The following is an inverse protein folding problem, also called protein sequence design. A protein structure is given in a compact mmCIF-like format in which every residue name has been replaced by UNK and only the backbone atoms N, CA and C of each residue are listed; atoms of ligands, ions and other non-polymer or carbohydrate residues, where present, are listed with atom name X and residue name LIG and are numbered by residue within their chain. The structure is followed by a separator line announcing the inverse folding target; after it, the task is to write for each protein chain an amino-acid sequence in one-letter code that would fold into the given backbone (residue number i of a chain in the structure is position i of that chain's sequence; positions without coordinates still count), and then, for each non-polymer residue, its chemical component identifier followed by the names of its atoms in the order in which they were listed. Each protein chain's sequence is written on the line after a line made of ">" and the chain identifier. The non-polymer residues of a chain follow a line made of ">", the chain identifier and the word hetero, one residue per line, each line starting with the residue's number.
data_IF_974154742960
#
_entry.id   IF_974154742960
#
_cell.length_a   1.000
_cell.length_b   1.000
_cell.length_c   1.000
_cell.angle_alpha   90.00
_cell.angle_beta   90.00
_cell.angle_gamma   90.00
#
_symmetry.space_group_name_H-M   'P 1'
#
loop_
_entity.id
_entity.type
_entity.pdbx_description
1 polymer ?
#
# COMPACT_ATOMS: atom_id res chain seq x y z
N UNK A 1 -5.94 -14.46 5.45
CA UNK A 1 -5.42 -13.05 5.46
C UNK A 1 -4.34 -12.43 5.45
N UNK A 2 -3.56 -11.45 4.86
CA UNK A 2 -2.30 -11.24 4.53
C UNK A 2 -2.10 -9.98 5.28
N UNK A 3 -1.05 -9.32 6.34
CA UNK A 3 -0.58 -8.48 7.33
C UNK A 3 0.56 -8.15 7.34
N UNK A 4 1.11 -6.57 6.93
CA UNK A 4 2.03 -6.45 7.43
C UNK A 4 2.30 -4.65 7.30
N UNK A 5 3.11 -4.40 8.55
CA UNK A 5 3.51 -2.67 9.57
C UNK A 5 4.77 -2.57 8.87
N UNK A 6 4.62 -0.90 8.05
CA UNK A 6 5.96 -0.47 7.64
C UNK A 6 6.00 1.13 8.47
N UNK A 7 6.73 1.19 8.64
CA UNK A 7 7.43 2.71 9.34
C UNK A 7 7.46 3.69 8.50
N UNK A 8 7.25 4.60 8.53
CA UNK A 8 7.57 5.79 7.55
C UNK A 8 7.84 7.26 9.00
N UNK A 9 8.33 8.24 8.62
CA UNK A 9 8.73 9.57 9.42
C UNK A 9 8.20 9.91 8.64
N UNK A 10 7.61 11.47 8.68
CA UNK A 10 6.53 12.23 8.16
C UNK A 10 8.21 13.34 8.29
N UNK A 11 8.06 13.81 6.96
CA UNK A 11 9.50 14.82 6.68
C UNK A 11 8.99 16.11 6.02
N UNK A 12 9.55 16.71 6.62
CA UNK A 12 9.57 18.57 6.80
C UNK A 12 8.76 19.09 5.29
N UNK A 13 8.93 18.67 4.02
CA UNK A 13 8.31 19.05 2.50
C UNK A 13 7.03 18.31 2.61
N UNK A 14 6.78 17.51 3.31
CA UNK A 14 5.14 16.94 3.46
C UNK A 14 3.99 17.59 4.06
N UNK A 15 4.70 18.40 5.31
CA UNK A 15 3.55 19.30 5.19
C UNK A 15 3.54 20.95 4.62
N UNK A 16 2.05 21.37 5.27
CA UNK A 16 1.63 22.28 4.40
C UNK A 16 1.56 23.42 5.71
N UNK A 17 1.06 24.57 5.06
CA UNK A 17 0.76 25.94 5.93
C UNK A 17 -0.02 25.36 7.58
N UNK A 18 -0.70 24.62 7.41
CA UNK A 18 -1.61 23.75 8.30
C UNK A 18 -1.19 23.41 9.90
N UNK A 19 0.12 22.79 8.93
CA UNK A 19 1.26 22.81 9.86
C UNK A 19 1.16 20.95 10.74
N UNK A 20 0.47 20.39 9.56
CA UNK A 20 0.51 18.65 9.40
C UNK A 20 0.64 18.55 8.02
N UNK A 21 0.85 17.18 7.76
CA UNK A 21 0.81 16.27 6.15
C UNK A 21 -0.15 16.56 5.58
N UNK A 22 0.26 17.39 4.31
CA UNK A 22 -1.16 17.52 3.18
C UNK A 22 -1.54 16.58 2.57
N UNK A 23 -2.73 16.95 3.00
CA UNK A 23 -3.65 15.21 2.61
C UNK A 23 -3.36 14.49 1.41
N UNK A 24 -2.73 15.40 0.21
CA UNK A 24 -2.37 14.42 -1.35
C UNK A 24 -0.87 13.78 -0.58
N UNK A 25 -0.32 13.87 0.42
CA UNK A 25 0.94 12.70 0.23
C UNK A 25 0.55 11.23 1.61
N UNK A 26 -0.57 11.47 1.33
CA UNK A 26 -1.04 10.10 2.09
C UNK A 26 -1.33 8.87 0.78
N UNK A 27 -1.19 9.15 -0.64
CA UNK A 27 -0.84 8.13 -1.52
C UNK A 27 0.16 7.08 -1.46
N UNK A 28 1.46 8.51 -1.22
CA UNK A 28 2.88 8.25 -1.39
C UNK A 28 2.77 7.47 -0.18
N UNK A 29 2.51 7.47 1.60
CA UNK A 29 2.52 6.63 2.23
C UNK A 29 1.79 5.20 2.13
N UNK A 30 0.96 4.88 1.47
CA UNK A 30 0.18 4.09 1.31
C UNK A 30 1.10 3.15 0.09
N UNK A 31 1.96 3.95 -1.28
CA UNK A 31 2.61 3.05 -1.58
C UNK A 31 3.75 2.81 -0.98
N UNK A 32 4.69 3.31 -0.51
CA UNK A 32 5.54 2.98 0.80
C UNK A 32 5.02 1.38 1.40
N UNK A 33 4.22 1.64 2.24
CA UNK A 33 3.99 0.37 3.08
C UNK A 33 3.44 -0.32 1.66
N UNK A 34 2.42 -0.32 0.80
CA UNK A 34 2.10 -1.99 -0.70
C UNK A 34 3.44 -2.43 -0.77
N UNK A 35 4.27 -1.54 -1.02
CA UNK A 35 5.92 -1.54 -2.03
C UNK A 35 6.58 -2.67 -0.35
N UNK A 36 6.48 -2.33 0.30
CA UNK A 36 7.12 -3.40 1.93
C UNK A 36 6.31 -4.68 2.12
N UNK A 37 5.64 -3.96 1.64
CA UNK A 37 4.34 -5.54 2.29
C UNK A 37 4.76 -6.06 0.93
N UNK A 38 4.87 -6.42 -0.31
CA UNK A 38 5.19 -7.06 -1.10
C UNK A 38 6.88 -7.45 -1.38
N UNK A 39 7.61 -6.76 -0.69
CA UNK A 39 8.75 -6.61 -0.16
C UNK A 39 9.55 -8.04 1.11
N UNK A 40 8.63 -7.61 1.87
CA UNK A 40 8.27 -9.21 2.82
C UNK A 40 7.75 -10.19 2.66
N UNK A 41 7.10 -10.40 1.62
CA UNK A 41 6.79 -11.94 0.45
C UNK A 41 8.23 -12.61 -0.18
N UNK A 42 9.40 -11.88 -0.31
CA UNK A 42 10.50 -11.58 -1.40
C UNK A 42 10.52 -11.64 -2.41
N UNK A 43 8.94 -10.01 -2.55
CA UNK A 43 8.61 -9.54 -4.01
C UNK A 43 9.07 -8.59 -4.23
N UNK A 44 10.08 -7.85 -5.11
CA UNK A 44 10.44 -6.52 -5.22
C UNK A 44 9.45 -6.40 -6.48
N UNK A 45 8.44 -5.54 -6.63
CA UNK A 45 7.98 -4.41 -7.05
C UNK A 45 8.55 -4.65 -8.69
N UNK A 46 9.73 -3.82 -8.71
CA UNK A 46 10.36 -4.58 -10.18
C UNK A 46 10.35 -5.87 -10.41
N UNK A 47 10.65 -7.08 -10.32
CA UNK A 47 10.77 -8.15 -10.99
C UNK A 47 9.35 -8.51 -11.41
N UNK A 48 7.92 -7.92 -10.58
CA UNK A 48 6.90 -8.15 -11.14
C UNK A 48 7.17 -7.31 -12.65
N UNK A 49 7.32 -6.19 -12.56
CA UNK A 49 7.22 -5.19 -13.85
C UNK A 49 8.42 -6.24 -14.86
N UNK A 50 9.44 -6.74 -14.42
CA UNK A 50 10.27 -7.65 -15.26
C UNK A 50 9.50 -8.71 -16.03
N UNK A 51 8.23 -8.91 -15.20
CA UNK A 51 7.38 -10.22 -15.70
C UNK A 51 6.19 -10.01 -16.98
N UNK A 52 6.44 -8.80 -17.50
CA UNK A 52 5.39 -7.81 -18.44
C UNK A 52 4.09 -7.23 -17.50
N UNK A 53 3.83 -7.82 -16.17
CA UNK A 53 2.90 -7.14 -15.34
C UNK A 53 3.12 -5.88 -14.73
N UNK A 54 2.09 -5.07 -14.65
CA UNK A 54 2.08 -3.65 -13.80
C UNK A 54 0.80 -3.65 -12.96
N UNK A 55 0.75 -2.77 -12.13
CA UNK A 55 -0.35 -2.59 -11.05
C UNK A 55 -0.70 -1.22 -10.80
N UNK A 56 -1.25 -0.80 -11.71
CA UNK A 56 -1.47 0.21 -11.81
C UNK A 56 -3.05 0.71 -10.86
N UNK A 57 -3.05 1.65 -9.81
CA UNK A 57 -3.90 2.22 -8.97
C UNK A 57 -5.56 2.52 -9.95
N UNK A 58 -6.56 1.58 -9.16
CA UNK A 58 -8.04 1.40 -10.01
C UNK A 58 -8.85 3.05 -9.21
N UNK A 59 -8.58 2.73 -7.79
CA UNK A 59 -9.18 3.73 -6.82
C UNK A 59 -8.42 3.61 -5.38
N UNK A 60 -8.83 5.15 -4.87
CA UNK A 60 -7.83 5.04 -3.74
C UNK A 60 -9.09 6.07 -3.04
N UNK A 61 -9.42 5.21 -1.26
CA UNK A 61 -9.63 5.71 -0.29
C UNK A 61 -8.98 6.47 0.71
N UNK A 62 -9.64 7.70 1.54
CA UNK A 62 -8.73 7.93 2.22
C UNK A 62 -9.51 8.74 3.15
N UNK A 63 -9.18 8.64 4.74
CA UNK A 63 -9.81 8.96 5.82
C UNK A 63 -9.17 9.43 6.50
N UNK A 64 -9.30 10.83 6.88
CA UNK A 64 -8.02 11.98 7.95
C UNK A 64 -9.19 11.88 8.87
N UNK A 65 -8.64 11.06 10.42
CA UNK A 65 -9.05 11.34 11.46
C UNK A 65 -8.43 11.63 12.90
N UNK A 66 -6.92 12.06 12.29
CA UNK A 66 -6.06 13.16 13.27
C UNK A 66 -5.07 13.53 12.27
N UNK A 67 -4.70 14.67 12.72
CA UNK A 67 -3.42 14.93 11.96
C UNK A 67 -2.18 14.53 12.30
N UNK A 68 -1.52 14.14 11.12
CA UNK A 68 -0.02 13.33 11.15
C UNK A 68 1.00 14.98 11.19
N UNK A 69 2.00 15.16 12.30
CA UNK A 69 2.66 16.03 12.23
C UNK A 69 4.59 16.00 11.87
N UNK A 70 4.92 16.89 11.51
CA UNK A 70 6.17 16.68 11.38
C UNK A 70 6.98 15.78 12.17
N UNK A 71 7.82 15.35 11.88
CA UNK A 71 8.79 14.70 12.41
C UNK A 71 8.30 13.15 13.28
N UNK A 72 7.07 12.72 13.10
CA UNK A 72 6.62 11.94 13.82
C UNK A 72 6.98 10.21 12.91
N UNK A 73 6.86 9.75 13.89
CA UNK A 73 7.06 8.39 13.11
C UNK A 73 5.74 7.43 13.26
N UNK A 74 5.09 7.22 11.67
CA UNK A 74 3.40 6.71 11.44
C UNK A 74 3.62 4.89 11.45
N UNK A 75 3.47 4.41 12.09
CA UNK A 75 2.96 2.82 11.90
C UNK A 75 1.58 2.84 10.84
N UNK A 76 2.07 2.16 9.33
CA UNK A 76 1.27 1.77 8.52
C UNK A 76 0.75 0.34 8.79
N UNK A 77 -0.04 -0.35 8.84
CA UNK A 77 -0.54 -1.27 9.28
C UNK A 77 -1.46 -1.51 7.59
N UNK A 78 -0.38 -2.51 6.25
CA UNK A 78 -1.22 -2.80 5.17
C UNK A 78 -1.73 -4.39 5.71
N UNK A 79 -3.13 -4.06 4.80
CA UNK A 79 -3.73 -5.45 4.93
C UNK A 79 -4.15 -6.01 3.69
N UNK A 80 -4.45 -7.22 3.02
CA UNK A 80 -4.75 -8.05 2.27
C UNK A 80 -6.15 -8.95 2.72
N UNK A 81 -7.28 -8.46 2.90
CA UNK A 81 -7.57 -10.07 3.37
C UNK A 81 -8.20 -11.25 2.42
N UNK A 82 -8.10 -10.86 1.24
CA UNK A 82 -8.68 -12.31 0.23
C UNK A 82 -7.49 -12.12 -0.50
N UNK A 83 -7.49 -13.42 -0.66
CA UNK A 83 -6.75 -14.05 -2.47
C UNK A 83 -7.05 -13.30 -3.65
N UNK A 84 -5.82 -12.37 -3.84
CA UNK A 84 -5.77 -11.35 -5.26
C UNK A 84 -6.26 -12.38 -6.31
N UNK A 85 -7.07 -11.84 -7.28
CA UNK A 85 -7.55 -11.92 -8.81
C UNK A 85 -6.98 -11.19 -9.45
N UNK A 86 -7.82 -10.73 -10.79
CA UNK A 86 -7.47 -9.54 -11.28
C UNK A 86 -7.27 -8.41 -11.09
N UNK A 87 -7.90 -8.12 -9.63
CA UNK A 87 -7.73 -7.04 -8.63
C UNK A 87 -7.32 -7.28 -7.29
N UNK A 88 -6.44 -6.53 -6.54
CA UNK A 88 -5.79 -6.39 -5.54
C UNK A 88 -6.48 -5.82 -4.85
N UNK A 89 -6.92 -5.75 -3.30
CA UNK A 89 -7.61 -4.84 -2.56
C UNK A 89 -6.19 -4.63 -1.48
N UNK A 90 -5.82 -3.40 -1.27
CA UNK A 90 -5.08 -2.95 0.44
C UNK A 90 -6.05 -2.12 1.09
N UNK A 91 -6.10 -2.65 2.05
CA UNK A 91 -5.99 -1.72 3.41
C UNK A 91 -5.33 -1.03 4.18
N UNK A 92 -5.06 0.07 5.01
CA UNK A 92 -4.73 0.75 5.66
C UNK A 92 -4.90 1.04 6.40
N UNK A 93 -4.24 1.05 8.01
CA UNK A 93 -4.49 2.18 8.98
C UNK A 93 -2.92 2.33 9.54
N UNK A 94 -3.42 3.87 9.84
CA UNK A 94 -1.96 4.64 10.14
C UNK A 94 -1.91 4.88 11.61
N UNK A 95 -1.09 4.63 12.04
CA UNK A 95 -0.75 4.84 13.74
C UNK A 95 0.37 5.78 14.48
N UNK A 96 0.12 6.81 14.89
CA UNK A 96 0.71 7.80 15.53
C UNK A 96 1.52 6.91 16.55
N UNK A 97 3.37 7.38 17.17
CA UNK A 97 4.09 6.66 18.25
C UNK A 97 2.72 6.60 19.48
N UNK A 98 1.83 7.34 19.86
CA UNK A 98 0.75 6.76 20.84
C UNK A 98 0.08 5.69 20.43
N UNK A 99 0.30 5.37 19.45
CA UNK A 99 -0.82 4.30 18.96
C UNK A 99 -2.28 4.65 18.57
N UNK A 100 -2.29 5.94 18.23
CA UNK A 100 -3.62 6.46 18.08
C UNK A 100 -4.02 6.21 16.65
N UNK A 101 -4.81 5.65 16.00
CA UNK A 101 -5.30 5.61 15.18
C UNK A 101 -5.83 6.91 14.25
N UNK A 102 -4.80 7.91 13.38
CA UNK A 102 -4.96 8.71 12.45
C UNK A 102 -5.39 8.81 11.05
N UNK A 103 -5.62 7.86 10.43
CA UNK A 103 -5.76 7.46 9.08
C UNK A 103 -6.48 6.12 8.47
N UNK A 104 -7.23 6.23 7.95
CA UNK A 104 -7.60 4.75 7.62
C UNK A 104 -7.54 4.73 5.43
N UNK A 105 -7.22 4.29 5.24
CA UNK A 105 -7.00 4.43 3.49
C UNK A 105 -7.46 2.53 2.92
N UNK A 106 -7.38 2.79 1.58
CA UNK A 106 -7.79 1.73 1.09
C UNK A 106 -7.34 1.72 -0.59
N UNK A 107 -6.91 1.26 -1.09
CA UNK A 107 -6.59 0.73 -2.58
C UNK A 107 -7.15 -0.07 -3.42
N UNK A 108 -7.06 -0.09 -4.57
CA UNK A 108 -7.91 -1.13 -5.58
C UNK A 108 -6.80 -1.29 -6.36
N UNK A 109 -5.73 -2.70 -6.88
CA UNK A 109 -4.95 -2.24 -7.61
C UNK A 109 -5.66 -3.20 -8.82
N UNK A 110 -5.21 -3.01 -10.16
CA UNK A 110 -5.43 -4.24 -11.19
C UNK A 110 -4.34 -4.59 -11.78
N UNK A 111 -3.98 -6.12 -11.95
CA UNK A 111 -2.99 -6.55 -12.89
C UNK A 111 -2.95 -6.18 -14.35
N UNK A 112 -2.35 -5.77 -14.94
CA UNK A 112 -2.27 -5.43 -16.25
C UNK A 112 -0.95 -5.57 -16.93
N UNK A 113 -1.53 -6.54 -18.05
CA UNK A 113 -0.27 -7.09 -19.33
C UNK A 113 -0.03 -5.86 -19.56
N UNK A 114 1.45 -5.90 -19.77
CA UNK A 114 1.94 -4.73 -20.29
C UNK A 114 2.07 -4.16 -22.10
N UNK A 115 2.00 -5.14 -22.63
CA UNK A 115 1.86 -5.31 -23.61
C UNK A 115 0.79 -5.37 -24.69
N UNK A 116 -0.25 -5.61 -23.91
CA UNK A 116 -1.70 -6.50 -24.58
C UNK A 116 -2.31 -4.59 -24.19
N UNK A 117 -1.80 -4.41 -22.72
CA UNK A 117 -2.24 -2.89 -21.78
C UNK A 117 -3.93 -3.16 -21.48
N UNK A 118 -4.10 -4.49 -20.84
CA UNK A 118 -5.13 -5.43 -20.67
C UNK A 118 -5.45 -5.46 -19.47
N UNK A 119 -6.26 -5.62 -18.17
CA UNK A 119 -6.22 -6.52 -17.15
C UNK A 119 -5.71 -8.18 -17.64
N UNK A 120 -5.01 -8.20 -16.97
CA UNK A 120 -4.74 -9.99 -16.41
C UNK A 120 -5.01 -10.49 -14.95
N UNK A 121 -4.00 -11.92 -15.14
CA UNK A 121 -4.15 -12.70 -13.66
C UNK A 121 -2.75 -12.45 -13.27
N UNK A 122 -2.56 -12.16 -11.82
CA UNK A 122 -1.12 -12.02 -11.12
C UNK A 122 -0.34 -13.06 -11.67
N UNK A 123 0.90 -12.53 -11.85
CA UNK A 123 2.06 -13.73 -11.90
C UNK A 123 1.96 -14.75 -11.70
N UNK A 124 2.36 -16.08 -11.78
CA UNK A 124 2.47 -17.47 -10.65
C UNK A 124 3.19 -16.92 -9.54
N UNK A 125 4.24 -16.37 -9.17
CA UNK A 125 5.37 -16.42 -8.24
C UNK A 125 4.33 -15.57 -7.32
N UNK A 126 4.16 -14.81 -7.81
CA UNK A 126 2.89 -13.70 -6.72
C UNK A 126 2.13 -14.90 -6.14
N UNK A 127 0.93 -15.48 -6.99
CA UNK A 127 0.75 -16.38 -6.12
C UNK A 127 0.60 -17.44 -5.19
N UNK A 128 1.65 -17.39 -5.56
CA UNK A 128 2.38 -18.58 -4.79
C UNK A 128 2.98 -18.15 -3.70
N UNK A 129 3.23 -17.05 -3.48
CA UNK A 129 3.68 -16.69 -2.42
C UNK A 129 2.52 -16.50 -1.70
N UNK A 130 1.65 -15.57 -2.37
CA UNK A 130 0.37 -15.22 -1.66
C UNK A 130 -0.61 -16.53 -0.73
N UNK A 131 -0.52 -17.77 -1.62
CA UNK A 131 -1.61 -18.72 -1.14
C UNK A 131 -1.36 -19.28 0.06
N UNK A 132 -0.45 -19.18 0.81
CA UNK A 132 0.43 -19.98 2.30
C UNK A 132 0.11 -18.77 3.47
N UNK A 133 -1.20 -17.42 3.01
CA UNK A 133 -1.25 -16.84 3.88
C UNK A 133 -3.60 -17.12 3.75
N UNK A 134 -3.94 -17.42 2.47
CA UNK A 134 -5.77 -17.48 2.55
C UNK A 134 -6.02 -19.38 2.52
N UNK A 135 -5.61 -19.43 3.66
CA UNK A 135 -6.68 -20.87 3.63
C UNK A 135 -7.48 -20.65 4.27
#
# INVERSE_FOLDING_TARGET
>A
MYIHSTKVRVRYGETDQMGYVYYGNYAEYYEVARVEMLRSLGMDYASMERTGVMMPVLELNCKYIKPALYDQEITIKTTVAELPGVRIYFKYELFNEAEELINIGATTLVFVDMVKNKPCLPPEDFMEKMRGFFD
#
